data_IF_311913982810
#
_entry.id   IF_311913982810
#
_cell.length_a   1.000
_cell.length_b   1.000
_cell.length_c   1.000
_cell.angle_alpha   90.00
_cell.angle_beta   90.00
_cell.angle_gamma   90.00
#
_symmetry.space_group_name_H-M   'P 1'
#
loop_
_entity.id
_entity.type
_entity.pdbx_description
1 polymer ?
#
# COMPACT_ATOMS: atom_id res chain seq x y z
N UNK A 1 17.19 3.22 -11.37
CA UNK A 1 15.38 1.84 -11.17
C UNK A 1 15.09 2.02 -9.55
N UNK A 2 13.88 2.73 -9.36
CA UNK A 2 13.26 2.56 -7.74
C UNK A 2 13.49 1.74 -6.71
N UNK A 3 14.33 1.54 -6.55
CA UNK A 3 14.58 0.11 -5.49
C UNK A 3 14.43 0.18 -4.20
N UNK A 4 14.07 -0.41 -3.39
CA UNK A 4 14.22 -0.39 -1.97
C UNK A 4 14.98 -0.70 -1.14
N UNK A 5 16.03 -0.67 -0.33
CA UNK A 5 17.34 -0.93 0.39
C UNK A 5 17.27 -1.96 1.14
N UNK A 6 16.13 -3.36 0.83
CA UNK A 6 15.78 -4.23 1.15
C UNK A 6 15.45 -5.59 0.13
N UNK A 7 14.82 -4.90 -0.49
CA UNK A 7 14.37 -5.71 -1.82
C UNK A 7 14.65 -5.39 -3.32
N UNK A 8 14.22 -6.31 -4.24
CA UNK A 8 14.91 -6.05 -5.52
C UNK A 8 13.87 -4.63 -6.09
N UNK A 9 12.94 -4.69 -5.74
CA UNK A 9 11.67 -3.98 -5.82
C UNK A 9 10.58 -3.13 -4.97
N UNK A 10 10.29 -2.32 -5.27
CA UNK A 10 8.57 -2.54 -3.91
C UNK A 10 7.97 -3.19 -4.04
N UNK A 11 7.36 -3.76 -5.38
CA UNK A 11 6.12 -4.62 -6.07
C UNK A 11 6.51 -4.96 -7.26
N UNK A 12 5.71 -5.88 -7.41
CA UNK A 12 5.56 -6.89 -8.89
C UNK A 12 4.62 -5.80 -9.88
N UNK A 13 3.42 -5.05 -9.44
CA UNK A 13 2.87 -4.27 -10.46
C UNK A 13 1.88 -3.42 -9.50
N UNK A 14 0.97 -2.16 -10.00
CA UNK A 14 0.23 -1.44 -9.66
C UNK A 14 1.23 -0.23 -9.00
N UNK A 15 2.25 -0.07 -9.57
CA UNK A 15 3.20 0.89 -8.92
C UNK A 15 2.20 2.27 -8.85
N UNK A 16 2.44 3.12 -8.01
CA UNK A 16 1.67 4.41 -7.36
C UNK A 16 2.82 5.44 -6.72
N UNK A 17 2.92 6.46 -7.35
CA UNK A 17 3.85 7.46 -6.04
C UNK A 17 3.08 8.74 -5.88
N UNK A 18 2.88 9.12 -4.96
CA UNK A 18 2.68 10.16 -4.00
C UNK A 18 3.23 11.02 -3.61
N UNK A 19 3.05 12.14 -2.13
CA UNK A 19 3.84 12.67 -1.77
C UNK A 19 3.13 13.60 -0.78
N UNK A 20 3.74 12.61 0.61
CA UNK A 20 3.16 12.68 2.09
C UNK A 20 4.33 13.16 3.09
N UNK A 21 3.81 14.27 3.57
CA UNK A 21 4.88 15.42 4.97
C UNK A 21 6.09 15.47 4.04
N UNK A 22 6.28 15.84 2.70
CA UNK A 22 7.36 16.19 2.19
C UNK A 22 7.89 15.54 1.61
N UNK A 23 7.87 13.94 1.76
CA UNK A 23 8.36 12.42 1.09
C UNK A 23 7.50 11.94 -0.20
N UNK A 24 8.43 11.20 -1.07
CA UNK A 24 7.49 10.31 -2.13
C UNK A 24 7.20 9.22 -1.40
N UNK A 25 5.96 8.77 -1.41
CA UNK A 25 5.60 7.64 -1.24
C UNK A 25 5.81 6.60 -2.68
N UNK A 26 6.18 5.21 -3.17
CA UNK A 26 6.14 4.41 -3.74
C UNK A 26 5.28 3.51 -3.29
N UNK A 27 4.21 3.33 -3.95
CA UNK A 27 3.53 1.96 -3.49
C UNK A 27 3.74 0.69 -4.87
N UNK A 28 3.31 -0.61 -4.44
CA UNK A 28 3.38 -1.20 -5.40
C UNK A 28 2.89 -2.87 -4.82
N UNK A 29 2.02 -3.73 -5.46
CA UNK A 29 1.67 -4.60 -5.08
C UNK A 29 2.43 -6.29 -5.39
N UNK A 30 2.53 -7.31 -4.14
CA UNK A 30 3.44 -7.93 -4.40
C UNK A 30 3.16 -9.31 -3.82
N UNK A 31 3.33 -10.42 -4.58
CA UNK A 31 2.53 -11.68 -3.47
C UNK A 31 3.91 -12.44 -2.48
N UNK A 32 3.30 -12.91 -1.38
CA UNK A 32 3.67 -13.12 -0.04
C UNK A 32 3.69 -14.58 0.34
N UNK A 33 4.46 -15.21 0.02
CA UNK A 33 4.27 -16.91 0.65
C UNK A 33 3.80 -16.89 2.02
N UNK A 34 2.18 -17.40 2.27
CA UNK A 34 1.97 -17.60 3.55
C UNK A 34 2.95 -19.48 4.25
N UNK A 35 2.55 -19.22 5.08
CA UNK A 35 3.00 -20.12 5.86
C UNK A 35 2.32 -21.85 5.66
N UNK A 36 1.11 -21.49 4.90
CA UNK A 36 0.29 -22.54 4.57
C UNK A 36 0.09 -23.06 3.12
N UNK A 37 1.18 -22.43 2.30
CA UNK A 37 1.13 -22.39 1.02
C UNK A 37 0.25 -21.78 -0.30
N UNK A 38 -0.44 -20.77 0.54
CA UNK A 38 -1.10 -19.86 0.00
C UNK A 38 0.27 -18.65 -0.09
N UNK A 39 -0.64 -17.64 -1.24
CA UNK A 39 0.03 -16.59 -1.29
C UNK A 39 -0.78 -15.31 -1.35
N UNK A 40 -0.55 -14.62 -0.15
CA UNK A 40 -1.33 -13.37 0.21
C UNK A 40 -0.65 -11.77 -1.08
N UNK A 41 -1.57 -11.51 -1.21
CA UNK A 41 -1.36 -10.28 -2.26
C UNK A 41 -1.46 -8.76 -1.06
N UNK A 42 -0.35 -8.25 -1.15
CA UNK A 42 -0.29 -6.75 -0.51
C UNK A 42 0.51 -5.73 -0.66
N UNK A 43 -0.07 -4.64 -0.52
CA UNK A 43 0.56 -3.18 -0.26
C UNK A 43 1.78 -3.06 0.01
N UNK A 44 2.82 -3.33 -0.61
CA UNK A 44 3.94 -3.01 0.00
C UNK A 44 4.38 -1.04 -0.64
N UNK A 45 5.36 -0.40 0.80
CA UNK A 45 5.43 0.73 0.21
C UNK A 45 6.79 0.99 0.68
N UNK A 46 7.45 2.05 -0.10
CA UNK A 46 8.76 2.32 0.38
C UNK A 46 9.02 3.92 0.67
N UNK A 47 10.02 4.63 1.18
CA UNK A 47 9.45 6.17 1.20
C UNK A 47 11.21 6.99 0.55
N UNK A 48 11.15 7.80 0.10
CA UNK A 48 12.51 9.04 -0.46
C UNK A 48 12.65 10.25 -0.59
N UNK A 49 13.23 10.76 0.22
CA UNK A 49 13.33 12.74 -0.04
C UNK A 49 13.27 13.05 -1.00
N UNK A 50 13.79 12.19 -2.67
CA UNK A 50 13.50 12.25 -4.02
C UNK A 50 12.63 11.09 -4.68
N UNK A 51 12.04 11.72 -5.34
CA UNK A 51 11.22 10.96 -6.57
C UNK A 51 11.74 9.63 -7.09
N UNK A 52 13.73 10.44 -7.58
CA UNK A 52 13.91 9.16 -7.82
C UNK A 52 14.86 8.33 -7.24
N UNK A 53 14.68 8.56 -5.86
CA UNK A 53 15.25 7.84 -4.54
C UNK A 53 16.56 8.35 -4.09
N UNK A 54 17.32 7.69 -3.34
CA UNK A 54 17.01 6.31 -3.38
C UNK A 54 16.03 6.32 -2.30
N UNK A 55 15.20 4.89 -2.37
CA UNK A 55 13.93 4.44 -1.51
C UNK A 55 14.70 3.27 -0.67
N UNK A 56 13.72 3.77 0.88
CA UNK A 56 14.26 2.90 2.13
C UNK A 56 13.71 1.81 2.06
N UNK A 57 13.81 0.77 3.63
CA UNK A 57 13.40 -0.37 3.00
C UNK A 57 11.47 -0.37 2.80
N UNK A 58 10.98 -1.54 2.05
CA UNK A 58 9.42 -1.63 1.62
C UNK A 58 8.83 -2.28 3.27
N UNK A 59 7.91 -2.03 3.12
CA UNK A 59 7.38 -2.50 4.09
C UNK A 59 5.82 -2.91 3.72
N UNK A 60 4.72 -4.01 4.07
CA UNK A 60 3.32 -4.00 3.99
C UNK A 60 2.54 -3.08 4.73
N UNK A 61 2.07 -1.90 3.85
CA UNK A 61 1.32 -1.01 4.52
C UNK A 61 -0.13 -1.48 4.61
N UNK A 62 -0.61 -2.34 3.43
CA UNK A 62 -1.76 -3.00 3.39
C UNK A 62 -2.39 -4.67 3.09
N UNK A 63 -2.38 -5.06 4.31
CA UNK A 63 -2.59 -6.51 3.87
C UNK A 63 -3.81 -7.12 3.10
N UNK A 64 -3.58 -8.14 2.01
CA UNK A 64 -4.97 -8.72 1.59
C UNK A 64 -5.07 -7.75 0.27
N UNK A 65 -4.31 -6.48 0.00
CA UNK A 65 -5.53 -5.73 -0.84
C UNK A 65 -3.98 -4.94 -1.54
N UNK A 66 -3.81 -4.95 -2.49
CA UNK A 66 -3.15 -4.61 -3.81
C UNK A 66 -3.63 -3.30 -5.32
N UNK A 67 -2.46 -2.74 -5.85
CA UNK A 67 -3.05 -1.33 -6.80
C UNK A 67 -3.34 -0.69 -6.01
N UNK A 68 -2.80 0.06 -5.20
CA UNK A 68 -3.30 0.88 -4.36
C UNK A 68 -2.95 2.06 -4.51
N UNK A 69 -3.71 3.55 -4.64
CA UNK A 69 -3.46 4.89 -4.99
C UNK A 69 -3.78 5.16 -3.31
N UNK A 70 -3.17 6.28 -3.17
CA UNK A 70 -3.31 7.22 -1.53
C UNK A 70 -3.98 9.10 -2.18
N UNK A 71 -5.09 8.68 -1.80
CA UNK A 71 -5.65 10.45 -1.05
C UNK A 71 -6.35 10.55 -0.34
N UNK A 72 -6.60 11.80 -0.18
CA UNK A 72 -7.53 12.59 0.62
C UNK A 72 -8.60 13.21 0.22
N UNK A 73 -9.44 13.38 1.42
CA UNK A 73 -10.72 13.62 0.94
C UNK A 73 -10.96 14.80 0.76
N UNK A 74 -12.17 15.75 0.83
CA UNK A 74 -12.59 17.14 1.52
C UNK A 74 -12.02 17.39 2.67
N UNK A 75 -12.55 16.55 3.78
CA UNK A 75 -12.42 16.88 4.99
C UNK A 75 -10.99 16.44 5.52
N UNK A 76 -9.76 16.31 4.15
CA UNK A 76 -8.39 15.64 4.78
C UNK A 76 -8.11 14.72 5.15
N UNK A 77 -9.33 13.72 5.48
CA UNK A 77 -8.86 12.17 6.02
C UNK A 77 -8.52 11.29 4.61
N UNK A 78 -7.39 10.83 5.26
CA UNK A 78 -6.97 9.54 4.13
C UNK A 78 -7.30 8.30 3.55
N UNK A 79 -7.62 7.91 2.31
CA UNK A 79 -7.75 6.93 1.92
C UNK A 79 -6.57 5.81 1.32
N UNK A 80 -6.59 4.96 0.93
CA UNK A 80 -6.44 4.40 -0.01
C UNK A 80 -7.11 3.67 -0.98
N UNK A 81 -7.43 3.50 -2.41
CA UNK A 81 -7.98 2.23 -3.09
C UNK A 81 -7.68 1.19 -2.55
N UNK A 82 -8.64 -0.19 -2.62
CA UNK A 82 -8.43 -1.45 -2.23
C UNK A 82 -8.88 -2.72 -3.16
N UNK A 83 -8.08 -3.55 -3.73
CA UNK A 83 -8.55 -4.76 -4.58
C UNK A 83 -7.54 -6.07 -4.10
N UNK A 84 -8.42 -7.13 -3.82
CA UNK A 84 -8.47 -8.30 -2.89
C UNK A 84 -8.23 -9.18 -3.91
N UNK A 85 -6.98 -9.99 -4.12
CA UNK A 85 -6.76 -10.88 -5.06
C UNK A 85 -6.20 -11.82 -4.19
N UNK A 86 -6.54 -12.29 -3.06
CA UNK A 86 -6.03 -13.56 -2.55
C UNK A 86 -7.31 -14.31 -2.26
N UNK A 87 -7.30 -15.47 -1.66
CA UNK A 87 -7.95 -16.17 -0.99
C UNK A 87 -9.12 -15.83 -0.05
N UNK A 88 -7.69 -15.20 1.11
CA UNK A 88 -8.57 -14.22 2.63
C UNK A 88 -8.55 -12.94 2.40
N UNK A 89 -8.15 -12.57 1.22
CA UNK A 89 -9.20 -11.45 1.43
C UNK A 89 -10.37 -11.06 1.48
N UNK A 90 -10.68 -9.62 2.28
CA UNK A 90 -12.15 -9.93 3.19
C UNK A 90 -13.08 -9.13 1.74
N UNK A 91 -12.74 -8.37 0.83
CA UNK A 91 -13.11 -8.18 -0.12
C UNK A 91 -12.11 -8.42 -1.61
N UNK A 92 -12.96 -9.43 -2.63
CA UNK A 92 -12.44 -9.61 -3.49
C UNK A 92 -12.61 -9.30 -4.66
N UNK A 93 -11.90 -8.95 -5.81
CA UNK A 93 -11.86 -8.38 -7.40
C UNK A 93 -12.95 -7.16 -7.53
N UNK A 94 -13.17 -6.88 -6.47
CA UNK A 94 -13.94 -5.46 -6.63
C UNK A 94 -13.23 -4.32 -6.59
N UNK A 95 -13.87 -2.83 -7.03
CA UNK A 95 -12.93 -1.89 -6.18
C UNK A 95 -13.76 -1.42 -4.84
N UNK A 96 -12.93 -0.94 -4.30
CA UNK A 96 -12.95 -0.51 -3.07
C UNK A 96 -12.44 0.64 -2.26
N UNK A 97 -12.99 1.43 -1.41
CA UNK A 97 -11.87 2.43 -0.86
C UNK A 97 -11.38 1.84 0.55
N UNK A 98 -10.27 2.04 1.54
CA UNK A 98 -10.15 1.47 2.67
C UNK A 98 -9.49 2.84 3.21
N UNK A 99 -10.25 2.92 4.77
CA UNK A 99 -9.28 4.11 5.69
C UNK A 99 -8.05 3.57 5.42
N UNK A 100 -7.11 4.99 5.86
CA UNK A 100 -5.54 4.50 6.09
C UNK A 100 -5.72 5.69 7.46
N UNK A 101 -4.24 5.73 8.18
CA UNK A 101 -3.87 6.56 8.47
C UNK A 101 -2.29 6.22 8.28
N UNK A 102 -1.49 8.00 8.38
CA UNK A 102 -0.25 8.25 8.33
C UNK A 102 0.15 8.14 9.82
N UNK A 103 1.37 7.44 10.31
CA UNK A 103 1.82 7.57 11.61
C UNK A 103 2.77 9.05 11.58
N UNK A 104 3.55 9.57 12.78
CA UNK A 104 4.34 10.39 12.96
C UNK A 104 5.75 10.20 12.54
N UNK A 105 6.10 8.92 12.07
CA UNK A 105 7.06 8.11 11.63
C UNK A 105 7.27 8.20 9.87
N UNK A 106 5.66 8.68 8.97
CA UNK A 106 5.23 8.63 7.82
C UNK A 106 4.92 7.14 7.50
N UNK A 107 5.00 6.39 8.29
CA UNK A 107 4.42 4.92 7.89
C UNK A 107 2.51 4.68 7.75
N UNK A 108 2.47 3.90 6.66
CA UNK A 108 0.93 4.05 6.31
C UNK A 108 0.75 2.31 7.12
N UNK A 109 -1.19 2.57 7.41
CA UNK A 109 -1.89 1.61 7.73
C UNK A 109 -2.92 1.78 7.62
N UNK A 110 -3.86 0.83 7.79
CA UNK A 110 -5.19 0.41 8.11
C UNK A 110 -5.96 1.29 9.24
N UNK A 111 -6.88 2.09 9.25
CA UNK A 111 -7.27 2.38 10.59
C UNK A 111 -8.37 1.37 11.22
N UNK A 112 -7.77 1.14 12.34
CA UNK A 112 -8.73 0.04 13.38
C UNK A 112 -9.83 0.43 13.25
N UNK A 113 -11.14 -0.32 12.85
CA UNK A 113 -12.78 -0.48 12.25
C UNK A 113 -12.64 0.59 10.67
N UNK A 114 -11.54 0.77 9.34
CA UNK A 114 -11.42 1.10 8.77
C UNK A 114 -12.65 -0.02 7.46
N UNK A 115 -13.17 -0.07 7.70
CA UNK A 115 -14.72 -0.87 6.10
C UNK A 115 -13.78 -0.10 5.14
N UNK A 116 -13.99 -1.33 4.28
CA UNK A 116 -13.72 -1.23 3.04
C UNK A 116 -15.22 -1.01 2.29
N UNK A 117 -15.10 0.19 2.03
CA UNK A 117 -16.74 0.73 1.26
C UNK A 117 -16.34 0.85 -0.14
N UNK A 118 -17.55 -0.01 -0.32
CA UNK A 118 -17.99 -0.33 -1.70
C UNK A 118 -18.31 0.65 -2.44
N UNK A 119 -18.49 1.35 -3.56
CA UNK A 119 -18.99 2.35 -4.26
C UNK A 119 -20.04 2.17 -5.08
#
# INVERSE_FOLDING_TARGET
MLVPTNHHQVGFEGAFITKINGGYILSAADWVLEPDGHRRYDCFVAAADNIYGPYGHRYIAIPHGGHNMFFKDVHGQWWSTFFGNDLKAPFRERPAILRISINPDGSIKPTDGGAVIDK
#
